data_IF_407292685150
#
_entry.id   IF_407292685150
#
_cell.length_a   1.000
_cell.length_b   1.000
_cell.length_c   1.000
_cell.angle_alpha   90.00
_cell.angle_beta   90.00
_cell.angle_gamma   90.00
#
_symmetry.space_group_name_H-M   'P 1'
#
loop_
_entity.id
_entity.type
_entity.pdbx_description
1 polymer ?
#
# COMPACT_ATOMS: atom_id res chain seq x y z
N UNK A 1 5.94 7.57 -14.56
CA UNK A 1 5.55 6.61 -13.52
C UNK A 1 4.82 5.32 -13.69
N UNK A 2 4.75 4.66 -13.58
CA UNK A 2 3.46 3.47 -14.28
C UNK A 2 2.86 2.94 -13.25
N UNK A 3 1.35 2.88 -13.70
CA UNK A 3 0.46 2.80 -12.24
C UNK A 3 -0.01 1.50 -12.86
N UNK A 4 -0.34 0.85 -11.29
CA UNK A 4 -1.15 -1.01 -11.23
C UNK A 4 -2.53 -0.42 -11.07
N UNK A 5 -3.34 -1.20 -11.95
CA UNK A 5 -5.09 -1.14 -11.53
C UNK A 5 -5.36 -2.16 -10.51
N UNK A 6 -5.24 -1.86 -9.04
CA UNK A 6 -5.57 -2.80 -8.47
C UNK A 6 -7.40 -2.61 -7.93
N UNK A 7 -8.08 -3.62 -7.26
CA UNK A 7 -9.20 -4.00 -6.49
C UNK A 7 -9.44 -3.81 -4.91
N UNK A 8 -9.98 -2.95 -4.95
CA UNK A 8 -10.55 -2.86 -3.50
C UNK A 8 -11.67 -4.04 -3.22
N UNK A 9 -11.52 -3.87 -1.73
CA UNK A 9 -12.39 -4.99 -1.00
C UNK A 9 -14.11 -4.96 -1.64
N UNK A 10 -14.47 -4.02 -1.82
CA UNK A 10 -16.03 -3.32 -2.51
C UNK A 10 -16.09 -3.47 -3.74
N UNK A 11 -14.89 -3.36 -4.28
CA UNK A 11 -15.30 -4.26 -5.72
C UNK A 11 -14.59 -2.75 -7.02
N UNK A 12 -14.63 -1.83 -6.50
CA UNK A 12 -14.24 -0.56 -6.94
C UNK A 12 -12.31 -0.76 -7.11
N UNK A 13 -11.97 -0.23 -8.37
CA UNK A 13 -11.05 -0.13 -8.70
C UNK A 13 -10.05 1.04 -8.56
N UNK A 14 -9.15 1.07 -8.67
CA UNK A 14 -7.82 2.20 -7.91
C UNK A 14 -6.45 2.07 -8.71
N UNK A 15 -6.20 3.24 -8.90
CA UNK A 15 -4.38 3.16 -9.71
C UNK A 15 -4.06 3.20 -8.38
N UNK A 16 -2.70 2.00 -8.57
CA UNK A 16 -1.46 2.16 -7.37
C UNK A 16 -0.47 2.60 -8.29
N UNK A 17 0.61 3.39 -7.68
CA UNK A 17 1.70 4.31 -8.05
C UNK A 17 3.20 3.37 -7.06
N UNK A 18 2.65 3.25 -5.72
CA UNK A 18 3.83 2.36 -5.22
C UNK A 18 3.70 1.38 -4.63
N UNK A 19 4.33 0.82 -4.00
CA UNK A 19 4.37 -0.37 -3.28
C UNK A 19 3.76 -0.47 -1.66
N UNK A 20 4.15 0.57 -1.14
CA UNK A 20 3.48 0.72 0.10
C UNK A 20 1.87 1.36 -0.04
N UNK A 21 1.50 1.69 -0.97
CA UNK A 21 -0.25 1.86 -1.26
C UNK A 21 -0.44 0.27 -2.04
N UNK A 22 0.27 -0.38 -2.72
CA UNK A 22 -0.40 -1.79 -2.84
C UNK A 22 -0.74 -2.69 -1.40
N UNK A 23 0.30 -2.37 -0.54
CA UNK A 23 0.49 -3.39 0.62
C UNK A 23 -0.63 -2.66 1.66
N UNK A 24 -1.04 -1.24 1.82
CA UNK A 24 -1.81 -0.94 2.66
C UNK A 24 -3.31 -1.30 1.60
N UNK A 25 -3.18 -1.07 -0.03
CA UNK A 25 -4.55 -1.95 -0.37
C UNK A 25 -4.93 -3.37 0.22
N UNK A 26 -3.48 -4.41 0.30
CA UNK A 26 -4.10 -5.65 0.60
C UNK A 26 -4.22 -5.48 2.10
N UNK A 27 -4.00 -4.91 2.93
CA UNK A 27 -4.22 -5.05 4.22
C UNK A 27 -5.53 -4.77 4.44
N UNK A 28 -6.19 -3.80 3.77
CA UNK A 28 -7.72 -3.75 3.44
C UNK A 28 -8.72 -4.76 3.63
N UNK A 29 -8.01 -5.80 2.68
CA UNK A 29 -9.13 -6.92 2.54
C UNK A 29 -9.17 -8.08 4.18
N UNK A 30 -8.36 -7.47 5.60
CA UNK A 30 -8.22 -8.17 6.32
C UNK A 30 -9.56 -7.88 7.37
N UNK A 31 -10.08 -7.15 7.42
CA UNK A 31 -11.09 -7.02 8.11
C UNK A 31 -12.25 -8.01 7.64
N UNK A 32 -12.12 -8.13 6.40
CA UNK A 32 -13.01 -8.65 5.50
C UNK A 32 -12.78 -10.53 5.42
N UNK A 33 -11.65 -10.45 5.50
CA UNK A 33 -11.46 -11.99 5.64
C UNK A 33 -11.38 -12.71 7.00
N UNK A 34 -11.16 -11.82 8.50
CA UNK A 34 -11.66 -12.40 9.45
C UNK A 34 -13.49 -12.38 9.69
N UNK A 35 -13.89 -11.41 9.15
CA UNK A 35 -15.48 -11.56 9.43
C UNK A 35 -16.20 -12.81 8.68
N UNK A 36 -15.52 -13.24 7.60
CA UNK A 36 -16.07 -14.54 6.82
C UNK A 36 -15.78 -15.61 7.55
N UNK A 37 -13.81 -15.52 8.16
CA UNK A 37 -14.10 -16.76 8.62
C UNK A 37 -14.71 -16.53 10.34
N UNK A 38 -14.63 -15.83 11.25
CA UNK A 38 -15.88 -16.00 11.90
C UNK A 38 -17.03 -16.45 11.48
N UNK A 39 -17.76 -16.33 10.61
CA UNK A 39 -18.78 -16.43 10.10
C UNK A 39 -19.13 -18.02 9.54
N UNK A 40 -17.97 -18.50 9.16
CA UNK A 40 -17.22 -19.71 8.62
C UNK A 40 -16.95 -20.53 9.83
N UNK A 41 -16.95 -20.20 10.63
CA UNK A 41 -16.63 -21.24 11.85
C UNK A 41 -17.77 -21.25 13.07
N UNK A 42 -18.89 -20.06 12.62
CA UNK A 42 -19.81 -20.51 13.40
C UNK A 42 -21.17 -21.13 13.36
N UNK A 43 -21.45 -21.06 11.45
CA UNK A 43 -22.19 -21.82 11.15
C UNK A 43 -22.08 -22.92 10.52
N UNK A 44 -23.10 -23.49 10.58
CA UNK A 44 -22.86 -25.25 10.22
C UNK A 44 -23.03 -25.12 8.29
N UNK A 45 -23.86 -23.72 8.09
CA UNK A 45 -23.62 -24.02 6.36
C UNK A 45 -23.50 -22.22 6.69
N UNK A 46 -22.90 -22.81 5.33
CA UNK A 46 -23.30 -20.96 4.59
C UNK A 46 -24.06 -21.29 3.87
N UNK A 47 -24.59 -19.67 3.23
CA UNK A 47 -25.50 -19.57 2.58
C UNK A 47 -25.04 -19.26 0.85
N UNK A 48 -25.32 -19.52 0.25
CA UNK A 48 -25.42 -19.08 -1.47
C UNK A 48 -24.81 -17.48 -1.77
N UNK A 49 -25.36 -16.50 -1.13
CA UNK A 49 -25.45 -15.36 -1.13
C UNK A 49 -23.63 -15.32 -0.14
N UNK A 50 -23.53 -15.59 0.87
CA UNK A 50 -22.00 -14.98 2.27
C UNK A 50 -20.93 -15.98 0.83
N UNK A 51 -21.64 -17.13 0.33
CA UNK A 51 -20.58 -17.83 -0.63
C UNK A 51 -20.38 -17.45 -1.55
N UNK A 52 -20.84 -16.78 -2.45
CA UNK A 52 -20.65 -15.97 -3.66
C UNK A 52 -19.89 -14.26 -3.23
N UNK A 53 -20.10 -13.71 -2.04
CA UNK A 53 -19.54 -12.99 -1.40
C UNK A 53 -17.59 -13.24 -1.42
N UNK A 54 -17.72 -14.15 -0.54
CA UNK A 54 -16.35 -15.25 -0.81
C UNK A 54 -15.61 -15.14 -1.57
N UNK A 55 -16.46 -15.57 -3.01
CA UNK A 55 -15.86 -16.20 -4.20
C UNK A 55 -15.32 -14.50 -4.62
N UNK A 56 -16.24 -13.38 -4.24
CA UNK A 56 -15.91 -12.07 -5.09
C UNK A 56 -14.18 -11.50 -4.29
N UNK A 57 -14.77 -11.48 -3.12
CA UNK A 57 -13.35 -10.90 -2.39
C UNK A 57 -12.27 -12.04 -2.75
N UNK A 58 -12.29 -13.32 -3.04
CA UNK A 58 -10.67 -14.65 -3.43
C UNK A 58 -10.41 -13.77 -4.66
N UNK A 59 -11.47 -13.39 -5.60
CA UNK A 59 -10.87 -12.49 -7.16
C UNK A 59 -10.31 -11.60 -6.71
N UNK A 60 -10.91 -11.09 -6.22
CA UNK A 60 -9.98 -9.79 -6.00
C UNK A 60 -8.65 -9.53 -5.69
N UNK A 61 -9.05 -10.64 -4.64
CA UNK A 61 -7.55 -10.85 -4.04
C UNK A 61 -6.37 -11.21 -4.67
N UNK A 62 -6.70 -12.03 -5.75
CA UNK A 62 -6.15 -12.79 -7.00
C UNK A 62 -5.36 -11.87 -7.57
N UNK A 63 -6.84 -10.97 -8.16
CA UNK A 63 -5.86 -10.11 -9.37
C UNK A 63 -5.00 -9.19 -8.33
N UNK A 64 -5.15 -8.71 -7.67
CA UNK A 64 -4.11 -7.71 -6.70
C UNK A 64 -3.16 -8.38 -6.35
N UNK A 65 -2.90 -9.86 -6.04
CA UNK A 65 -1.39 -10.60 -6.02
C UNK A 65 -1.01 -10.56 -7.46
N UNK A 66 -1.24 -11.04 -8.47
CA UNK A 66 -0.91 -11.00 -9.98
C UNK A 66 0.07 -9.45 -9.73
N UNK A 67 -0.78 -8.60 -9.58
CA UNK A 67 -0.46 -7.07 -9.95
C UNK A 67 0.62 -7.14 -8.93
N UNK A 68 0.75 -7.37 -7.86
CA UNK A 68 2.04 -7.06 -7.08
C UNK A 68 3.24 -7.88 -7.39
N UNK A 69 2.85 -9.29 -7.94
CA UNK A 69 4.01 -10.07 -8.70
C UNK A 69 4.29 -9.36 -9.91
N UNK A 70 3.84 -8.64 -10.82
CA UNK A 70 3.78 -7.85 -11.97
C UNK A 70 4.68 -6.36 -11.52
N UNK A 71 4.22 -5.69 -10.64
CA UNK A 71 5.08 -4.70 -10.30
C UNK A 71 6.29 -5.16 -9.48
N UNK A 72 6.44 -6.26 -9.11
CA UNK A 72 7.62 -7.12 -8.23
C UNK A 72 8.64 -7.29 -9.22
N UNK A 73 8.31 -7.47 -10.41
CA UNK A 73 9.24 -8.31 -11.56
C UNK A 73 9.28 -7.01 -12.83
N UNK A 74 8.61 -5.82 -12.21
CA UNK A 74 9.15 -4.40 -13.17
C UNK A 74 10.44 -3.60 -12.40
N UNK A 75 11.36 -3.37 -13.15
CA UNK A 75 12.77 -2.88 -12.72
C UNK A 75 12.54 -1.67 -13.23
N UNK A 76 11.61 -1.17 -14.41
CA UNK A 76 11.51 0.75 -14.20
C UNK A 76 10.92 0.94 -12.78
N UNK A 77 9.88 0.08 -12.42
CA UNK A 77 9.32 0.25 -11.37
C UNK A 77 9.82 0.42 -10.33
N UNK A 78 10.63 -0.45 -9.96
CA UNK A 78 11.39 -0.50 -8.52
C UNK A 78 12.60 0.66 -8.56
N UNK A 79 13.27 1.20 -10.05
CA UNK A 79 14.02 2.00 -10.04
C UNK A 79 13.10 3.11 -9.60
N UNK A 80 12.07 3.27 -9.88
CA UNK A 80 11.46 4.56 -9.68
C UNK A 80 10.99 4.64 -8.24
N UNK A 81 11.18 4.02 -6.99
CA UNK A 81 10.54 3.73 -6.20
C UNK A 81 11.90 4.06 -5.66
N UNK A 82 13.49 3.20 -5.67
CA UNK A 82 14.11 3.61 -5.41
C UNK A 82 14.73 5.05 -5.54
N UNK A 83 14.79 5.88 -6.34
CA UNK A 83 14.40 7.41 -6.66
C UNK A 83 13.65 8.42 -5.62
N UNK A 84 12.29 7.60 -5.86
CA UNK A 84 11.19 8.82 -4.94
C UNK A 84 11.99 8.63 -3.52
N UNK A 85 12.36 7.21 -2.76
CA UNK A 85 13.09 7.33 -1.94
C UNK A 85 14.05 8.13 -1.54
N UNK A 86 15.47 8.23 -2.36
CA UNK A 86 15.99 9.10 -2.15
C UNK A 86 15.61 10.69 -2.03
N UNK A 87 14.59 10.68 -2.99
CA UNK A 87 14.35 12.43 -3.41
C UNK A 87 14.19 12.54 -1.59
N UNK A 88 12.78 11.57 -0.99
CA UNK A 88 12.78 11.68 0.27
C UNK A 88 14.03 12.24 1.22
N UNK A 89 14.73 11.03 1.25
CA UNK A 89 16.30 11.13 2.13
C UNK A 89 16.87 12.77 2.09
N UNK A 90 16.67 12.93 0.70
CA UNK A 90 17.63 14.45 0.56
C UNK A 90 16.89 15.45 0.96
N UNK A 91 15.25 15.73 0.53
CA UNK A 91 14.70 16.99 1.19
C UNK A 91 14.84 16.97 2.41
N UNK A 92 14.65 15.25 3.47
CA UNK A 92 14.89 15.40 4.69
C UNK A 92 16.49 15.74 5.15
N UNK A 93 17.31 15.77 4.57
CA UNK A 93 18.56 16.28 5.19
C UNK A 93 18.97 17.76 4.78
N UNK A 94 18.01 18.10 3.80
CA UNK A 94 17.97 19.84 3.52
C UNK A 94 17.30 20.33 4.34
N UNK A 95 15.96 20.04 4.87
CA UNK A 95 15.06 20.52 5.90
C UNK A 95 16.03 20.18 7.41
N UNK A 96 16.46 19.23 7.57
CA UNK A 96 17.21 19.42 8.75
C UNK A 96 18.57 20.33 9.15
N UNK A 97 19.31 20.75 7.71
CA UNK A 97 20.43 21.04 7.52
C UNK A 97 19.65 22.88 7.76
N UNK A 98 18.81 23.09 7.16
CA UNK A 98 18.06 24.43 7.12
C UNK A 98 17.61 25.02 8.76
N UNK A 99 16.85 23.66 8.90
CA UNK A 99 16.75 23.60 10.63
C UNK A 99 17.62 24.08 11.80
N UNK A 100 18.96 23.28 11.33
CA UNK A 100 20.22 23.95 12.16
C UNK A 100 21.11 25.22 12.30
N UNK A 101 20.89 24.65 11.03
CA UNK A 101 21.50 26.52 10.47
C UNK A 101 20.51 27.66 10.81
N UNK A 102 19.52 27.77 11.26
CA UNK A 102 18.57 28.68 12.34
C UNK A 102 18.52 28.94 13.42
N UNK A 103 19.63 28.28 14.05
CA UNK A 103 20.29 28.00 15.30
C UNK A 103 21.40 28.44 15.91
N UNK A 104 22.26 28.89 15.27
CA UNK A 104 23.68 29.60 15.40
C UNK A 104 23.47 31.07 15.10
N UNK A 105 22.73 31.77 15.98
CA UNK A 105 23.35 33.20 16.35
C UNK A 105 24.28 33.23 17.45
N UNK A 106 25.35 33.78 16.32
CA UNK A 106 26.65 34.48 16.43
C UNK A 106 26.86 34.88 17.92
N UNK A 107 28.29 33.80 19.08
CA UNK A 107 28.53 34.65 20.07
C UNK A 107 28.83 36.10 20.16
N UNK A 108 28.13 36.79 21.08
CA UNK A 108 28.25 38.24 21.62
C UNK A 108 29.93 38.21 21.70
N UNK A 109 30.29 39.30 20.91
CA UNK A 109 31.74 39.10 20.76
C UNK A 109 32.82 39.25 21.98
N UNK A 110 33.81 39.53 22.33
CA UNK A 110 34.45 40.13 22.86
C UNK A 110 35.59 40.05 22.04
#
# INVERSE_FOLDING_TARGET
MKTYTMRKPTGEEIEISSRADADQLMASFAPYARALLGKVDAITSVDAAESKLLNRLVDRWNVNCQMRNEMDSDDDFKVAEIKKDFVRQIREIIDMATRSGNGSREPPGQ
#
